data_IF_350034310548
#
_entry.id   IF_350034310548
#
_cell.length_a   1.000
_cell.length_b   1.000
_cell.length_c   1.000
_cell.angle_alpha   90.00
_cell.angle_beta   90.00
_cell.angle_gamma   90.00
#
_symmetry.space_group_name_H-M   'P 1'
#
loop_
_entity.id
_entity.type
_entity.pdbx_description
1 polymer ?
#
# COMPACT_ATOMS: atom_id res chain seq x y z
N UNK A 1 -29.59 -6.76 -36.40
CA UNK A 1 -29.27 -5.19 -36.33
C UNK A 1 -28.50 -5.20 -35.26
N UNK A 2 -27.30 -5.57 -35.04
CA UNK A 2 -27.08 -5.52 -33.63
C UNK A 2 -26.56 -4.43 -33.39
N UNK A 3 -27.29 -3.80 -31.92
CA UNK A 3 -26.44 -2.44 -31.84
C UNK A 3 -25.64 -2.83 -30.93
N UNK A 4 -24.30 -1.85 -31.75
CA UNK A 4 -22.66 -1.74 -30.92
C UNK A 4 -23.02 -1.51 -29.48
N UNK A 5 -22.34 -2.17 -29.06
CA UNK A 5 -21.80 -1.83 -27.20
C UNK A 5 -21.34 -0.82 -27.67
N UNK A 6 -21.53 0.53 -26.82
CA UNK A 6 -20.73 1.05 -26.73
C UNK A 6 -19.45 1.14 -25.55
N UNK A 7 -18.41 1.22 -26.55
CA UNK A 7 -16.80 1.10 -25.92
C UNK A 7 -17.07 1.90 -24.52
N UNK A 8 -16.34 0.84 -23.26
CA UNK A 8 -16.68 1.86 -21.95
C UNK A 8 -15.57 3.18 -22.32
N UNK A 9 -16.54 4.46 -21.64
CA UNK A 9 -16.23 5.50 -21.91
C UNK A 9 -14.68 5.36 -20.64
N UNK A 10 -13.48 6.34 -21.57
CA UNK A 10 -12.35 6.07 -20.96
C UNK A 10 -12.18 6.87 -19.69
N UNK A 11 -11.42 6.51 -18.46
CA UNK A 11 -11.31 7.09 -17.55
C UNK A 11 -11.28 8.86 -17.87
N UNK A 12 -11.87 9.63 -16.78
CA UNK A 12 -11.79 11.10 -17.36
C UNK A 12 -11.00 11.40 -15.96
N UNK A 13 -10.11 12.49 -16.34
CA UNK A 13 -9.62 12.99 -15.93
C UNK A 13 -9.44 14.24 -15.39
N UNK A 14 -9.54 14.78 -14.14
CA UNK A 14 -10.00 16.52 -13.76
C UNK A 14 -8.69 16.48 -12.41
N UNK A 15 -8.13 17.06 -12.63
CA UNK A 15 -7.50 18.16 -11.99
C UNK A 15 -7.44 19.74 -12.07
N UNK A 16 -6.37 20.39 -11.02
CA UNK A 16 -6.72 21.69 -10.74
C UNK A 16 -5.38 22.32 -12.13
N UNK A 17 -5.99 23.36 -12.29
CA UNK A 17 -4.80 24.11 -14.15
C UNK A 17 -3.87 23.77 -13.42
N UNK A 18 -3.20 24.17 -12.24
CA UNK A 18 -1.85 24.37 -11.42
C UNK A 18 -1.16 22.70 -11.16
N UNK A 19 -1.62 22.16 -11.37
CA UNK A 19 -1.54 20.91 -10.57
C UNK A 19 0.11 20.18 -11.14
N UNK A 20 -0.17 20.43 -12.47
CA UNK A 20 1.10 19.53 -13.40
C UNK A 20 2.22 20.17 -13.09
N UNK A 21 1.81 22.05 -13.36
CA UNK A 21 2.67 23.00 -13.39
C UNK A 21 3.49 22.63 -11.51
N UNK A 22 2.87 22.37 -11.32
CA UNK A 22 3.33 22.48 -9.39
C UNK A 22 4.18 20.80 -9.66
N UNK A 23 4.17 19.68 -9.52
CA UNK A 23 4.69 19.02 -10.28
C UNK A 23 6.29 18.80 -11.14
N UNK A 24 6.13 19.93 -11.52
CA UNK A 24 7.06 20.17 -11.96
C UNK A 24 7.88 21.08 -11.55
N UNK A 25 7.70 21.88 -10.76
CA UNK A 25 8.57 22.96 -10.39
C UNK A 25 8.77 22.22 -9.37
N UNK A 26 8.48 21.09 -8.31
CA UNK A 26 8.46 20.19 -7.00
C UNK A 26 9.77 18.98 -7.38
N UNK A 27 9.31 18.86 -8.76
CA UNK A 27 10.47 17.54 -9.44
C UNK A 27 9.38 16.47 -8.95
N UNK A 28 8.63 16.23 -8.60
CA UNK A 28 7.53 14.63 -8.21
C UNK A 28 6.97 14.06 -9.20
N UNK A 29 6.35 13.03 -9.07
CA UNK A 29 5.61 12.22 -9.70
C UNK A 29 5.02 11.52 -8.05
N UNK A 30 3.68 10.97 -8.68
CA UNK A 30 3.03 10.19 -7.83
C UNK A 30 2.35 8.94 -8.37
N UNK A 31 2.35 8.02 -7.10
CA UNK A 31 2.22 6.53 -7.50
C UNK A 31 1.01 6.38 -6.31
N UNK A 32 -0.11 6.04 -6.65
CA UNK A 32 -1.00 5.50 -5.76
C UNK A 32 -2.35 4.64 -5.64
N UNK A 33 -2.93 4.09 -4.90
CA UNK A 33 -3.74 3.04 -5.22
C UNK A 33 -5.30 3.10 -5.19
N UNK A 34 -6.15 2.79 -5.35
CA UNK A 34 -7.52 2.83 -5.33
C UNK A 34 -8.17 1.30 -5.21
N UNK A 35 -7.84 1.05 -3.95
CA UNK A 35 -9.18 -0.35 -3.17
C UNK A 35 -10.39 -0.47 -4.12
N UNK A 36 -11.09 0.54 -4.17
CA UNK A 36 -12.59 0.50 -4.56
C UNK A 36 -12.79 0.13 -6.08
N UNK A 37 -11.69 0.73 -6.83
CA UNK A 37 -11.59 1.03 -8.64
C UNK A 37 -10.50 -0.11 -9.15
N UNK A 38 -10.30 -0.85 -8.35
CA UNK A 38 -8.55 -1.99 -8.47
C UNK A 38 -7.66 -1.53 -9.00
N UNK A 39 -7.47 -0.19 -9.00
CA UNK A 39 -5.85 0.28 -9.85
C UNK A 39 -4.87 1.35 -8.44
N UNK A 40 -3.57 0.80 -9.75
CA UNK A 40 -2.81 1.35 -9.11
C UNK A 40 -2.25 2.64 -10.45
N UNK A 41 -2.52 3.78 -10.16
CA UNK A 41 -1.80 5.06 -10.91
C UNK A 41 -0.87 5.62 -10.43
N UNK A 42 -0.22 6.06 -11.18
CA UNK A 42 1.13 6.58 -11.41
C UNK A 42 1.11 7.74 -12.36
N UNK A 43 1.07 8.90 -11.70
CA UNK A 43 0.66 10.75 -12.46
C UNK A 43 2.26 11.19 -12.39
N UNK A 44 2.31 11.62 -13.63
CA UNK A 44 3.54 12.20 -14.01
C UNK A 44 3.58 13.47 -14.84
N UNK A 45 4.32 14.47 -15.26
CA UNK A 45 4.67 15.22 -16.49
C UNK A 45 4.93 14.99 -17.38
N UNK A 46 4.49 15.45 -18.55
CA UNK A 46 4.89 15.49 -19.85
C UNK A 46 5.89 16.65 -20.06
N UNK A 47 6.40 16.97 -21.25
CA UNK A 47 7.88 17.78 -21.60
C UNK A 47 6.76 19.32 -21.57
N UNK A 48 5.10 19.31 -22.42
CA UNK A 48 4.54 19.91 -22.07
C UNK A 48 3.98 20.52 -20.97
N UNK A 49 4.25 20.34 -20.11
CA UNK A 49 3.61 20.35 -18.53
C UNK A 49 2.53 19.74 -18.27
N UNK A 50 1.88 19.35 -19.64
CA UNK A 50 0.31 18.57 -19.21
C UNK A 50 0.65 17.07 -18.12
N UNK A 51 -0.47 16.52 -17.29
CA UNK A 51 -0.39 15.26 -17.24
C UNK A 51 -0.60 14.22 -17.59
N UNK A 52 0.53 13.21 -17.40
CA UNK A 52 0.42 12.34 -17.82
C UNK A 52 -0.04 10.91 -16.69
N UNK A 53 -1.15 10.35 -17.51
CA UNK A 53 -1.36 9.19 -16.24
C UNK A 53 -1.02 7.68 -16.74
N UNK A 54 -0.57 6.97 -15.96
CA UNK A 54 -0.86 5.93 -16.46
C UNK A 54 -1.73 4.95 -15.01
N UNK A 55 -2.06 4.02 -15.63
CA UNK A 55 -3.02 2.92 -14.76
C UNK A 55 -2.85 1.52 -15.06
N UNK A 56 -2.82 0.20 -13.95
CA UNK A 56 -2.82 -0.93 -14.01
C UNK A 56 -3.58 -1.23 -12.84
N UNK A 57 -4.15 -2.79 -13.51
CA UNK A 57 -5.64 -3.13 -12.55
C UNK A 57 -4.83 -4.19 -11.84
N UNK A 58 -5.30 -4.10 -10.11
CA UNK A 58 -4.97 -5.08 -9.49
C UNK A 58 -5.88 -5.02 -8.47
N UNK A 59 -6.98 -6.54 -8.26
CA UNK A 59 -7.81 -6.70 -7.39
C UNK A 59 -7.19 -6.04 -6.04
N UNK A 60 -7.74 -5.06 -5.49
CA UNK A 60 -7.90 -4.21 -4.01
C UNK A 60 -6.50 -4.11 -3.65
N UNK A 61 -5.99 -3.17 -4.51
CA UNK A 61 -4.64 -2.57 -4.32
C UNK A 61 -4.43 -2.00 -2.59
N UNK A 62 -4.08 -2.42 -2.09
CA UNK A 62 -3.67 -1.16 -0.57
C UNK A 62 -2.15 -0.21 -0.83
N UNK A 63 -1.68 -1.07 0.48
CA UNK A 63 -0.15 -0.15 0.73
C UNK A 63 0.82 -0.48 -0.43
N UNK A 64 1.67 0.78 -0.26
CA UNK A 64 2.12 1.26 -1.25
C UNK A 64 3.66 1.26 -0.82
N UNK A 65 4.51 1.05 -1.03
CA UNK A 65 6.05 1.08 -0.63
C UNK A 65 7.20 1.48 -1.70
N UNK A 66 7.96 2.78 -1.70
CA UNK A 66 9.12 2.58 -2.44
C UNK A 66 10.26 2.76 -2.16
N UNK A 67 11.47 1.57 -2.09
CA UNK A 67 12.58 1.61 -2.00
C UNK A 67 13.50 1.96 -3.16
N UNK A 68 14.45 2.67 -3.03
CA UNK A 68 15.33 2.96 -4.18
C UNK A 68 14.54 3.05 -5.52
N UNK A 69 15.03 1.79 -6.27
CA UNK A 69 14.30 1.74 -7.87
C UNK A 69 13.42 0.96 -7.71
N UNK A 70 13.14 0.08 -6.54
CA UNK A 70 11.86 -0.73 -6.23
C UNK A 70 10.45 -0.24 -5.91
N UNK A 71 9.32 -0.75 -6.37
CA UNK A 71 8.24 -0.38 -5.44
C UNK A 71 7.42 -1.60 -4.81
N UNK A 72 6.78 -1.98 -3.98
CA UNK A 72 6.46 -2.56 -3.14
C UNK A 72 4.83 -2.47 -3.13
N UNK A 73 3.56 -3.03 -3.43
CA UNK A 73 2.21 -3.31 -2.87
C UNK A 73 1.21 -4.49 -2.76
N UNK A 74 1.00 -3.88 -1.69
CA UNK A 74 -0.25 -5.61 -1.12
C UNK A 74 -1.74 -5.17 -2.12
N UNK A 75 -2.00 -6.45 -2.49
CA UNK A 75 -3.58 -6.57 -2.95
C UNK A 75 -4.11 -7.60 -2.23
N UNK A 76 -5.36 -7.94 -2.65
CA UNK A 76 -5.72 -8.93 -1.71
C UNK A 76 -5.58 -10.06 -1.62
N UNK A 77 -4.89 -11.00 -2.36
CA UNK A 77 -4.46 -12.21 -1.92
C UNK A 77 -2.79 -12.16 -2.13
N UNK A 78 -1.95 -11.04 -2.18
CA UNK A 78 -0.68 -11.06 -2.82
C UNK A 78 0.70 -9.81 -2.22
N UNK A 79 1.52 -10.11 -1.98
CA UNK A 79 2.27 -8.99 -2.16
C UNK A 79 3.05 -8.85 -3.39
N UNK A 80 2.87 -7.97 -4.33
CA UNK A 80 4.20 -7.15 -5.17
C UNK A 80 5.58 -6.38 -5.24
N UNK A 81 6.03 -7.17 -5.89
CA UNK A 81 7.49 -6.65 -5.94
C UNK A 81 7.74 -6.00 -7.54
N UNK A 82 7.97 -5.30 -7.81
CA UNK A 82 7.98 -4.21 -8.91
C UNK A 82 9.63 -3.74 -8.96
N UNK A 83 10.33 -3.60 -10.07
CA UNK A 83 11.41 -3.09 -10.31
C UNK A 83 11.37 -2.04 -11.64
N UNK A 84 12.49 -1.08 -11.20
CA UNK A 84 12.54 -0.06 -12.46
C UNK A 84 13.27 -0.88 -13.29
N UNK A 85 13.06 -0.96 -14.83
CA UNK A 85 13.56 -1.33 -15.86
C UNK A 85 14.56 -1.11 -16.44
N UNK A 86 14.19 0.27 -16.31
CA UNK A 86 15.59 1.86 -17.10
C UNK A 86 16.77 1.27 -16.21
N UNK A 87 17.66 1.78 -17.51
CA UNK A 87 19.03 2.03 -16.77
C UNK A 87 19.60 3.32 -16.71
N UNK A 88 20.25 3.82 -15.64
CA UNK A 88 19.94 5.19 -15.22
C UNK A 88 20.59 6.09 -16.72
N UNK A 89 19.55 6.84 -16.44
CA UNK A 89 19.45 8.07 -18.27
C UNK A 89 18.20 7.46 -19.09
N UNK A 90 18.21 6.34 -19.14
CA UNK A 90 17.25 5.61 -19.84
C UNK A 90 16.09 6.34 -19.71
N UNK A 91 15.43 6.30 -20.72
CA UNK A 91 13.71 6.54 -20.86
C UNK A 91 12.83 5.93 -21.39
N UNK A 92 11.47 5.74 -21.37
CA UNK A 92 10.60 5.11 -21.86
C UNK A 92 9.60 5.83 -22.49
N UNK A 93 9.54 6.46 -23.76
CA UNK A 93 9.28 8.13 -24.25
C UNK A 93 9.63 8.93 -23.41
N UNK A 94 8.76 9.33 -22.45
CA UNK A 94 8.86 10.82 -21.53
C UNK A 94 9.28 10.24 -20.78
N UNK A 95 9.19 8.61 -19.94
CA UNK A 95 9.27 8.44 -18.55
C UNK A 95 10.53 8.25 -18.13
N UNK A 96 11.15 8.70 -17.21
CA UNK A 96 12.45 8.31 -16.27
C UNK A 96 12.24 7.01 -15.59
N UNK A 97 11.28 6.60 -15.37
CA UNK A 97 10.98 4.82 -14.36
C UNK A 97 9.93 4.05 -15.26
N UNK A 98 10.42 3.02 -14.86
CA UNK A 98 9.51 1.99 -15.92
C UNK A 98 9.26 0.52 -14.92
N UNK A 99 8.11 0.50 -14.11
CA UNK A 99 7.85 -0.17 -12.69
C UNK A 99 7.85 -1.09 -13.38
N UNK A 100 8.06 -2.92 -13.42
CA UNK A 100 7.79 -3.81 -14.22
C UNK A 100 7.66 -5.26 -13.19
N UNK A 101 6.27 -5.62 -13.02
CA UNK A 101 6.10 -6.62 -11.95
C UNK A 101 7.43 -7.60 -12.33
N UNK A 102 8.27 -8.14 -10.99
CA UNK A 102 9.36 -9.07 -10.87
C UNK A 102 8.85 -10.36 -9.75
N UNK A 103 8.29 -9.75 -8.89
CA UNK A 103 7.83 -11.14 -8.05
C UNK A 103 5.89 -11.17 -7.18
N UNK A 104 5.41 -11.69 -7.34
CA UNK A 104 4.13 -11.80 -6.49
C UNK A 104 4.61 -12.87 -5.11
N UNK A 105 4.07 -12.64 -3.88
CA UNK A 105 4.00 -13.78 -2.31
C UNK A 105 2.56 -13.57 -2.25
N UNK A 106 2.09 -14.82 -2.54
CA UNK A 106 0.97 -15.52 -1.87
C UNK A 106 0.59 -15.14 -0.69
N UNK A 107 -0.08 -14.22 0.08
CA UNK A 107 -0.40 -13.90 1.19
C UNK A 107 -1.89 -14.41 1.86
N UNK A 108 -2.54 -15.02 0.82
CA UNK A 108 -4.22 -15.14 1.75
C UNK A 108 -5.26 -13.59 1.50
N UNK A 109 -6.27 -13.78 1.73
CA UNK A 109 -6.86 -12.44 2.19
C UNK A 109 -6.63 -12.17 3.61
N UNK A 110 -5.59 -11.45 3.98
CA UNK A 110 -5.20 -10.97 5.43
C UNK A 110 -5.31 -9.48 5.13
N UNK A 111 -6.14 -8.96 4.65
CA UNK A 111 -6.23 -7.81 3.88
C UNK A 111 -4.89 -6.58 4.59
N UNK A 112 -4.06 -6.81 4.19
CA UNK A 112 -2.75 -6.33 4.31
C UNK A 112 -3.15 -4.68 3.66
N UNK A 113 -2.72 -3.71 4.60
CA UNK A 113 -3.41 -2.26 4.70
C UNK A 113 -1.68 -1.61 4.04
N UNK A 114 -0.64 -2.26 4.72
CA UNK A 114 0.65 -1.10 4.68
C UNK A 114 1.79 -1.91 4.19
N UNK A 115 3.16 -1.54 3.60
CA UNK A 115 3.94 -2.56 3.77
C UNK A 115 5.15 -1.79 3.45
N UNK A 116 6.53 -2.19 3.95
CA UNK A 116 7.74 -1.57 4.11
C UNK A 116 8.90 -2.67 4.19
N UNK A 117 9.97 -2.08 4.04
CA UNK A 117 11.33 -2.77 4.25
C UNK A 117 12.23 -2.74 5.72
N UNK A 118 12.45 -3.62 6.52
CA UNK A 118 13.34 -3.71 7.21
C UNK A 118 15.07 -3.13 6.76
N UNK A 119 15.95 -3.22 7.77
CA UNK A 119 17.06 -2.53 7.30
C UNK A 119 17.78 -3.54 6.59
N UNK A 120 17.46 -4.61 6.59
CA UNK A 120 18.11 -5.96 5.60
C UNK A 120 17.20 -6.65 4.60
N UNK A 121 16.29 -5.60 3.80
CA UNK A 121 15.61 -5.19 3.13
C UNK A 121 14.46 -6.52 2.91
N UNK A 122 14.06 -7.05 4.33
CA UNK A 122 12.75 -7.97 4.58
C UNK A 122 11.92 -6.89 4.65
N UNK A 123 10.78 -7.47 3.90
CA UNK A 123 9.31 -7.32 3.87
C UNK A 123 9.09 -7.15 5.18
N UNK A 124 8.00 -6.56 5.44
CA UNK A 124 7.18 -6.55 6.77
C UNK A 124 5.91 -6.18 6.55
N UNK A 125 4.87 -6.24 6.78
CA UNK A 125 3.32 -5.56 6.30
C UNK A 125 2.74 -5.82 7.42
N UNK A 126 1.11 -4.94 7.52
CA UNK A 126 0.65 -4.96 8.09
C UNK A 126 -0.17 -6.17 7.73
N UNK A 127 -0.82 -6.80 8.95
CA UNK A 127 -1.65 -8.18 8.39
C UNK A 127 -3.02 -7.53 9.56
N UNK A 128 -4.04 -7.13 8.81
CA UNK A 128 -4.89 -6.62 9.34
C UNK A 128 -6.19 -7.51 10.09
N UNK A 129 -5.90 -8.63 9.08
CA UNK A 129 -7.05 -9.94 9.55
C UNK A 129 -7.04 -10.66 10.68
N UNK A 130 -5.16 -10.45 10.89
CA UNK A 130 -4.64 -11.16 12.02
C UNK A 130 -4.48 -9.75 13.42
N UNK A 131 -4.70 -8.88 12.83
CA UNK A 131 -3.83 -8.11 13.83
C UNK A 131 -2.43 -7.65 14.42
N UNK A 132 -1.89 -7.87 13.05
CA UNK A 132 -0.16 -7.86 13.65
C UNK A 132 0.60 -7.66 12.72
N UNK A 133 1.76 -7.35 12.94
CA UNK A 133 2.77 -7.13 11.72
C UNK A 133 2.94 -8.10 11.53
N UNK A 134 3.42 -8.69 10.16
CA UNK A 134 3.64 -9.98 9.48
C UNK A 134 5.07 -9.87 8.28
N UNK A 135 5.65 -10.90 8.33
CA UNK A 135 6.63 -11.04 7.06
C UNK A 135 6.13 -11.99 6.55
N UNK A 136 6.79 -12.07 5.28
CA UNK A 136 6.32 -13.36 4.33
C UNK A 136 7.04 -14.69 4.56
N UNK A 137 6.38 -15.91 4.57
CA UNK A 137 6.82 -17.04 5.07
C UNK A 137 6.58 -18.22 3.58
N UNK A 138 7.77 -18.85 3.36
CA UNK A 138 7.62 -19.80 1.95
C UNK A 138 6.61 -21.03 2.62
N UNK A 139 6.96 -21.16 4.28
CA UNK A 139 5.56 -22.64 4.03
C UNK A 139 4.42 -21.66 4.82
N UNK A 140 4.14 -20.59 5.49
CA UNK A 140 2.64 -20.84 6.07
C UNK A 140 2.23 -19.49 4.97
N UNK A 141 2.77 -18.94 3.85
CA UNK A 141 2.58 -17.62 3.34
C UNK A 141 3.19 -16.24 4.34
N UNK A 142 2.65 -16.08 5.80
CA UNK A 142 2.98 -15.33 6.64
C UNK A 142 3.47 -16.28 8.05
N UNK A 143 4.20 -15.27 8.26
CA UNK A 143 4.31 -14.93 10.17
C UNK A 143 4.58 -13.99 10.63
N UNK A 144 3.40 -14.06 11.81
CA UNK A 144 3.85 -12.97 12.78
C UNK A 144 4.91 -12.57 13.50
N UNK A 145 5.09 -10.97 13.13
CA UNK A 145 6.20 -10.32 14.46
C UNK A 145 6.04 -10.04 15.60
N UNK A 146 4.68 -9.08 15.57
CA UNK A 146 4.66 -8.51 16.65
C UNK A 146 2.69 -7.97 16.32
N UNK A 147 2.35 -7.98 17.66
CA UNK A 147 0.97 -8.05 17.83
C UNK A 147 0.57 -6.70 18.83
N UNK A 148 -0.53 -5.82 18.99
CA UNK A 148 -0.96 -4.79 20.37
C UNK A 148 -0.78 -6.03 21.41
N UNK A 149 -0.66 -5.63 22.35
CA UNK A 149 -0.45 -6.14 23.81
C UNK A 149 -2.06 -6.37 24.28
N UNK A 150 -2.79 -5.82 23.46
CA UNK A 150 -4.36 -5.90 24.17
C UNK A 150 -5.22 -7.02 23.06
N UNK A 151 -4.08 -7.47 22.41
CA UNK A 151 -4.78 -8.70 21.60
C UNK A 151 -4.14 -10.00 21.88
N UNK A 152 -5.15 -11.14 22.06
CA UNK A 152 -5.35 -12.17 23.48
C UNK A 152 -4.80 -13.37 22.29
N UNK A 153 -5.02 -13.32 20.98
CA UNK A 153 -4.94 -14.60 20.13
C UNK A 153 -5.02 -13.94 18.84
N UNK A 154 -3.98 -14.46 18.09
CA UNK A 154 -4.49 -14.13 16.52
C UNK A 154 -5.18 -15.33 15.66
N UNK A 155 -6.07 -14.57 15.32
CA UNK A 155 -6.95 -15.35 14.28
C UNK A 155 -7.63 -14.26 13.61
N UNK A 156 -8.17 -14.55 12.45
CA UNK A 156 -8.58 -13.56 10.66
C UNK A 156 -10.05 -13.35 11.32
N UNK A 157 -10.00 -12.38 12.27
CA UNK A 157 -11.19 -11.49 13.13
C UNK A 157 -11.20 -9.62 13.13
N UNK A 158 -10.30 -9.83 12.60
CA UNK A 158 -9.93 -8.16 11.77
C UNK A 158 -10.41 -7.37 13.62
N UNK A 159 -9.71 -7.78 14.62
CA UNK A 159 -10.31 -7.38 15.72
C UNK A 159 -10.30 -5.74 16.16
N UNK A 160 -8.97 -4.90 15.72
CA UNK A 160 -8.12 -3.96 16.10
C UNK A 160 -8.33 -2.86 15.16
N UNK A 161 -8.64 -3.43 13.66
CA UNK A 161 -8.26 -3.13 12.50
C UNK A 161 -6.79 -2.25 12.02
N UNK A 162 -6.06 -3.13 13.01
CA UNK A 162 -4.62 -2.78 12.50
C UNK A 162 -4.15 -2.08 10.60
N UNK A 163 -3.89 -0.95 10.57
CA UNK A 163 -3.87 -0.30 9.24
C UNK A 163 -2.58 0.08 8.96
N UNK A 164 -1.86 1.17 9.51
CA UNK A 164 -0.42 1.82 9.26
C UNK A 164 0.10 1.26 10.12
N UNK A 165 1.61 1.46 9.68
CA UNK A 165 3.19 1.15 10.29
C UNK A 165 4.37 2.46 9.66
N UNK A 166 5.03 2.47 10.55
CA UNK A 166 5.74 4.13 10.00
C UNK A 166 7.07 3.24 11.34
N UNK A 167 8.19 3.51 10.08
CA UNK A 167 9.77 3.07 10.58
C UNK A 167 10.71 3.85 10.66
N UNK A 168 11.21 3.66 11.99
CA UNK A 168 12.44 4.42 13.19
C UNK A 168 13.70 3.46 12.69
N UNK A 169 14.93 4.17 11.98
CA UNK A 169 16.43 3.69 11.37
C UNK A 169 16.03 1.97 10.86
N UNK A 170 15.40 1.52 10.34
CA UNK A 170 14.70 0.70 9.51
C UNK A 170 13.92 -0.14 10.47
N UNK A 171 13.29 -0.10 11.83
CA UNK A 171 12.56 -0.52 12.33
C UNK A 171 11.55 -0.12 11.94
N UNK A 172 10.37 -1.02 12.95
CA UNK A 172 9.15 -0.81 13.20
C UNK A 172 9.16 -0.18 14.66
N UNK A 173 8.74 1.12 14.53
CA UNK A 173 8.46 2.22 15.73
C UNK A 173 6.93 2.32 15.86
N UNK A 174 6.44 3.03 14.83
CA UNK A 174 5.11 3.39 14.96
C UNK A 174 3.74 2.18 14.44
N UNK A 175 2.38 1.86 15.01
CA UNK A 175 1.72 1.37 14.19
C UNK A 175 0.39 1.90 15.01
N UNK A 176 -1.03 1.74 13.43
CA UNK A 176 -1.97 2.81 14.02
C UNK A 176 -3.45 1.66 13.78
N UNK A 177 -4.20 1.22 14.40
CA UNK A 177 -5.47 1.02 14.50
C UNK A 177 -6.95 1.85 14.83
N UNK A 178 -7.85 1.08 14.45
CA UNK A 178 -8.97 1.75 14.53
C UNK A 178 -9.46 1.54 15.74
N UNK A 179 -9.22 0.97 16.74
CA UNK A 179 -9.44 0.81 18.29
C UNK A 179 -8.71 0.10 18.97
N UNK A 180 -8.61 -0.55 20.26
CA UNK A 180 -8.42 -1.13 21.14
C UNK A 180 -9.02 -2.64 21.53
N UNK A 181 -10.17 -3.02 20.80
CA UNK A 181 -11.26 -3.91 20.47
C UNK A 181 -10.07 -5.22 20.34
N UNK A 182 -10.79 -6.27 21.39
CA UNK A 182 -9.88 -7.56 21.25
C UNK A 182 -10.91 -8.72 20.95
N UNK A 183 -12.14 -8.01 19.78
CA UNK A 183 -13.22 -9.05 19.66
C UNK A 183 -13.12 -8.82 18.29
N UNK A 184 -14.18 -10.14 17.78
CA UNK A 184 -14.21 -10.01 16.05
C UNK A 184 -14.98 -9.21 15.05
N UNK A 185 -14.05 -7.85 14.49
CA UNK A 185 -14.68 -6.63 13.78
C UNK A 185 -15.01 -5.72 15.10
N UNK A 186 -14.48 -6.12 16.48
CA UNK A 186 -15.02 -4.84 17.35
C UNK A 186 -14.83 -3.44 16.89
N UNK A 187 -13.59 -3.06 16.05
CA UNK A 187 -13.42 -1.93 15.89
C UNK A 187 -14.50 -1.13 15.17
N UNK A 188 -15.42 -1.87 14.44
CA UNK A 188 -16.85 -1.35 13.52
C UNK A 188 -17.51 -0.28 14.63
N UNK A 189 -17.45 -0.34 15.65
CA UNK A 189 -18.38 0.69 16.37
C UNK A 189 -17.88 1.31 17.02
N UNK A 190 -16.47 1.84 16.95
CA UNK A 190 -15.62 2.72 17.18
C UNK A 190 -14.93 3.47 16.22
N UNK A 191 -14.79 3.62 15.11
CA UNK A 191 -14.79 3.92 13.81
C UNK A 191 -14.03 5.42 14.04
N UNK A 192 -14.57 6.25 14.47
CA UNK A 192 -15.14 7.71 14.54
C UNK A 192 -13.71 8.30 15.33
N UNK A 193 -13.72 8.09 17.00
CA UNK A 193 -13.26 7.82 18.21
C UNK A 193 -12.20 6.96 18.49
N UNK A 194 -12.18 5.74 18.44
CA UNK A 194 -11.26 4.75 18.62
C UNK A 194 -9.92 4.48 17.92
N UNK A 195 -9.57 5.75 17.35
CA UNK A 195 -8.29 5.47 16.37
C UNK A 195 -6.87 5.62 17.55
N UNK A 196 -6.36 5.11 17.42
CA UNK A 196 -5.09 4.59 18.35
C UNK A 196 -3.44 4.86 17.58
N UNK A 197 -2.60 5.39 18.15
CA UNK A 197 -1.11 4.78 17.86
C UNK A 197 -0.54 4.28 18.87
N UNK A 198 0.09 2.93 18.46
CA UNK A 198 0.69 1.77 19.24
C UNK A 198 2.14 2.39 19.47
N UNK A 199 3.16 2.32 20.05
CA UNK A 199 4.38 2.25 20.26
C UNK A 199 5.36 0.78 20.30
N UNK A 200 5.87 0.59 19.50
CA UNK A 200 6.25 -1.24 18.97
C UNK A 200 6.86 -1.48 19.87
N UNK A 201 8.27 -0.59 20.07
CA UNK A 201 9.23 -0.86 20.84
C UNK A 201 8.87 -1.03 22.57
N UNK A 202 8.03 0.08 22.91
CA UNK A 202 6.90 -0.10 24.42
C UNK A 202 6.24 -1.03 24.69
N UNK A 203 4.87 -1.23 23.60
CA UNK A 203 3.92 -1.44 23.80
C UNK A 203 3.03 -0.94 24.42
N UNK A 204 3.33 0.21 23.73
CA UNK A 204 2.59 1.19 24.74
C UNK A 204 1.56 2.36 23.65
N UNK A 205 0.41 2.22 23.88
CA UNK A 205 -0.53 3.63 23.34
C UNK A 205 -0.23 5.13 23.72
N UNK A 206 0.33 5.62 22.70
CA UNK A 206 0.84 6.97 22.59
C UNK A 206 0.27 8.23 22.29
N UNK A 207 -1.34 7.90 21.65
CA UNK A 207 -2.08 9.10 21.06
C UNK A 207 -3.60 8.27 20.57
#
# INVERSE_FOLDING_TARGET
METPVSAPSGLEINASEQFGSWLCKQNLSLAFTTYQTNRLFFVSNQANRQLKLNERLFDKPMGLYVAGKSLYMTTRYQLWHFDNFLANGEKHGECDRLYVPRTAYTTGDVNAHEVVLDDAGKVIFVNTDFSCLATLSPDYNFVPLWQPPFISKLLAEDRCHLNGLAMVEGKPAYVTACSTTDTAAGWRNHRHDGGVVIDVAQNEIIA
#
